data_IF_013874204024
#
_entry.id   IF_013874204024
#
_cell.length_a   1.000
_cell.length_b   1.000
_cell.length_c   1.000
_cell.angle_alpha   90.00
_cell.angle_beta   90.00
_cell.angle_gamma   90.00
#
_symmetry.space_group_name_H-M   'P 1'
#
loop_
_entity.id
_entity.type
_entity.pdbx_description
1 polymer ?
#
# COMPACT_ATOMS: atom_id res chain seq x y z
N UNK A 1 6.81 -4.10 16.19
CA UNK A 1 6.68 -3.05 15.39
C UNK A 1 5.02 -2.53 15.73
N UNK A 2 4.46 -1.39 15.86
CA UNK A 2 3.27 -0.96 16.88
C UNK A 2 2.21 -0.71 16.06
N UNK A 3 1.60 -1.79 15.88
CA UNK A 3 0.10 -1.53 14.85
C UNK A 3 -0.43 -0.43 15.29
N UNK A 4 -1.09 -0.06 16.29
CA UNK A 4 -1.85 0.95 16.72
C UNK A 4 -1.17 2.53 16.26
N UNK A 5 0.26 2.84 16.06
CA UNK A 5 0.46 3.69 14.91
C UNK A 5 0.07 3.63 13.45
N UNK A 6 0.01 2.44 12.67
CA UNK A 6 -0.35 2.55 11.65
C UNK A 6 -1.63 2.51 11.06
N UNK A 7 -2.45 2.13 12.24
CA UNK A 7 -4.14 2.69 12.21
C UNK A 7 -4.35 3.54 12.86
N UNK A 8 -3.81 4.83 13.36
CA UNK A 8 -4.01 6.09 13.65
C UNK A 8 -3.17 6.94 12.24
N UNK A 9 -2.26 6.54 11.61
CA UNK A 9 -1.80 6.87 10.58
C UNK A 9 -2.76 7.25 9.31
N UNK A 10 -3.00 6.13 8.96
CA UNK A 10 -4.09 5.49 7.92
C UNK A 10 -5.42 5.66 7.98
N UNK A 11 -5.91 6.32 9.50
CA UNK A 11 -7.28 6.37 9.57
C UNK A 11 -7.80 6.94 8.99
N UNK A 12 -7.86 7.96 8.12
CA UNK A 12 -8.20 8.99 7.36
C UNK A 12 -8.33 8.71 6.18
N UNK A 13 -7.44 8.16 5.33
CA UNK A 13 -7.92 7.40 4.27
C UNK A 13 -8.47 6.46 4.35
N UNK A 14 -8.22 5.17 5.55
CA UNK A 14 -9.38 4.18 5.68
C UNK A 14 -10.68 4.70 5.77
N UNK A 15 -11.16 5.68 6.39
CA UNK A 15 -12.70 6.40 6.51
C UNK A 15 -13.29 6.85 5.46
N UNK A 16 -12.30 7.09 4.55
CA UNK A 16 -12.65 7.81 3.11
C UNK A 16 -12.88 6.76 2.72
N UNK A 17 -12.12 5.29 2.22
CA UNK A 17 -11.94 4.42 0.93
C UNK A 17 -13.42 3.79 1.67
N UNK A 18 -13.13 3.26 2.78
CA UNK A 18 -14.37 2.42 3.51
C UNK A 18 -15.61 2.79 3.57
N UNK A 19 -16.06 4.00 3.68
CA UNK A 19 -17.32 4.71 3.32
C UNK A 19 -17.94 4.59 2.04
N UNK A 20 -16.67 5.47 0.96
CA UNK A 20 -17.15 5.42 -0.32
C UNK A 20 -17.51 3.91 -0.85
N UNK A 21 -16.91 2.43 -0.49
CA UNK A 21 -17.03 1.40 -0.70
C UNK A 21 -18.39 0.53 -0.35
N UNK A 22 -18.64 1.30 1.52
CA UNK A 22 -19.59 0.81 1.91
C UNK A 22 -21.26 1.05 1.50
N UNK A 23 -21.35 2.22 0.62
CA UNK A 23 -22.17 3.18 0.14
C UNK A 23 -22.78 2.23 -1.33
N UNK A 24 -21.40 2.11 -2.01
CA UNK A 24 -21.76 1.28 -3.00
C UNK A 24 -22.46 -0.07 -2.78
N UNK A 25 -21.65 -0.75 -1.73
CA UNK A 25 -22.77 -2.49 -1.63
C UNK A 25 -23.53 -2.20 -0.99
N UNK A 26 -23.78 -1.08 -0.57
CA UNK A 26 -25.67 -0.99 -0.06
C UNK A 26 -26.24 -0.65 -0.51
N UNK A 27 -26.38 -0.08 -2.17
CA UNK A 27 -26.97 0.65 -3.44
C UNK A 27 -27.61 -0.68 -4.40
N UNK A 28 -26.57 -1.64 -4.38
CA UNK A 28 -27.24 -2.74 -5.57
C UNK A 28 -26.34 -4.14 -5.51
N UNK A 29 -27.16 -5.20 -6.50
CA UNK A 29 -26.11 -5.98 -6.89
C UNK A 29 -25.16 -5.61 -7.72
N UNK A 30 -24.24 -6.79 -8.03
CA UNK A 30 -22.56 -6.83 -8.56
C UNK A 30 -22.56 -5.89 -10.24
N UNK A 31 -23.49 -5.02 -10.78
CA UNK A 31 -23.64 -4.44 -12.04
C UNK A 31 -22.27 -4.05 -12.79
N UNK A 32 -22.60 -3.46 -14.08
CA UNK A 32 -21.64 -3.06 -14.34
C UNK A 32 -21.01 -1.86 -13.97
N UNK A 33 -22.24 -0.74 -13.62
CA UNK A 33 -21.99 0.30 -13.19
C UNK A 33 -21.27 0.49 -11.73
N UNK A 34 -21.63 -0.31 -10.56
CA UNK A 34 -20.75 -0.87 -9.81
C UNK A 34 -19.05 -1.03 -10.01
N UNK A 35 -18.94 -1.90 -10.98
CA UNK A 35 -18.08 -2.21 -11.11
C UNK A 35 -17.12 -1.34 -11.98
N UNK A 36 -17.73 -0.14 -12.93
CA UNK A 36 -17.05 1.04 -13.48
C UNK A 36 -16.51 2.20 -11.89
N UNK A 37 -17.73 2.20 -11.47
CA UNK A 37 -17.39 2.83 -9.80
C UNK A 37 -16.24 2.86 -9.38
N UNK A 38 -16.13 1.26 -8.95
CA UNK A 38 -14.86 0.37 -8.24
C UNK A 38 -13.41 1.26 -9.12
N UNK A 39 -13.15 0.85 -9.96
CA UNK A 39 -12.14 1.17 -10.98
C UNK A 39 -11.59 2.75 -10.54
N UNK A 40 -12.75 3.52 -10.74
CA UNK A 40 -12.86 4.83 -10.85
C UNK A 40 -12.13 5.34 -9.25
N UNK A 41 -12.60 5.23 -8.67
CA UNK A 41 -12.24 4.60 -7.00
C UNK A 41 -10.46 4.22 -6.51
N UNK A 42 -10.19 3.66 -7.10
CA UNK A 42 -9.58 2.87 -7.17
C UNK A 42 -8.37 3.69 -7.62
N UNK A 43 -8.72 3.95 -8.69
CA UNK A 43 -7.48 5.07 -9.90
C UNK A 43 -7.43 5.90 -8.60
N UNK A 44 -8.27 6.61 -8.22
CA UNK A 44 -8.58 7.89 -7.26
C UNK A 44 -7.66 7.87 -6.04
N UNK A 45 -7.33 6.89 -5.55
CA UNK A 45 -6.78 6.05 -4.45
C UNK A 45 -5.37 6.37 -4.59
N UNK A 46 -5.24 6.86 -5.97
CA UNK A 46 -3.39 6.87 -6.28
C UNK A 46 -3.17 4.95 -6.70
N UNK A 47 -3.91 4.15 -6.77
CA UNK A 47 -3.52 2.58 -7.37
C UNK A 47 -3.09 2.72 -9.11
N UNK A 48 -3.54 3.98 -9.43
CA UNK A 48 -3.24 4.07 -11.02
C UNK A 48 -3.41 2.90 -11.88
N UNK A 49 -3.79 3.10 -13.25
CA UNK A 49 -4.49 2.37 -14.48
C UNK A 49 -3.55 1.37 -13.91
N UNK A 50 -2.16 0.86 -13.99
CA UNK A 50 -1.90 -0.44 -14.11
C UNK A 50 -1.77 -1.70 -13.24
N UNK A 51 -2.62 -1.24 -11.88
CA UNK A 51 -3.02 -1.64 -10.80
C UNK A 51 -3.97 -2.33 -10.67
N UNK A 52 -5.11 -0.99 -11.00
CA UNK A 52 -6.81 -1.17 -10.98
C UNK A 52 -7.42 -2.11 -11.90
N UNK A 53 -6.59 -2.14 -13.31
CA UNK A 53 -7.37 -2.92 -13.85
C UNK A 53 -7.21 -4.16 -13.63
N UNK A 54 -6.17 -4.79 -13.81
CA UNK A 54 -6.03 -6.38 -13.26
C UNK A 54 -6.43 -6.48 -12.52
N UNK A 55 -6.27 -5.91 -11.34
CA UNK A 55 -7.60 -6.19 -9.50
C UNK A 55 -8.43 -6.46 -9.91
N UNK A 56 -9.23 -5.15 -10.41
CA UNK A 56 -10.63 -5.53 -11.04
C UNK A 56 -11.02 -6.63 -11.92
N UNK A 57 -10.40 -6.89 -12.75
CA UNK A 57 -10.70 -8.21 -13.48
C UNK A 57 -10.79 -9.81 -12.84
N UNK A 58 -9.72 -9.43 -12.24
CA UNK A 58 -9.45 -11.45 -11.22
C UNK A 58 -10.29 -10.75 -10.00
N UNK A 59 -11.12 -9.93 -9.75
CA UNK A 59 -12.42 -9.63 -8.81
C UNK A 59 -13.11 -10.34 -9.59
N UNK A 60 -13.93 -9.47 -10.51
CA UNK A 60 -14.42 -10.10 -11.68
C UNK A 60 -14.50 -11.67 -11.62
N UNK A 61 -13.95 -12.16 -12.31
CA UNK A 61 -13.35 -13.68 -12.30
C UNK A 61 -13.73 -14.25 -10.83
N UNK A 62 -13.35 -14.13 -9.40
CA UNK A 62 -13.62 -14.77 -8.59
C UNK A 62 -15.05 -14.22 -8.31
N UNK A 63 -15.64 -13.31 -8.37
CA UNK A 63 -16.71 -13.01 -8.10
C UNK A 63 -18.43 -13.85 -9.08
N UNK A 64 -17.81 -14.10 -10.13
CA UNK A 64 -18.17 -14.75 -11.30
C UNK A 64 -17.92 -16.28 -10.68
N UNK A 65 -16.80 -16.86 -10.34
CA UNK A 65 -16.75 -18.11 -10.06
C UNK A 65 -16.80 -19.00 -8.66
N UNK A 66 -16.95 -17.91 -7.73
CA UNK A 66 -17.17 -18.06 -6.17
C UNK A 66 -18.76 -17.67 -5.89
N UNK A 67 -19.65 -17.23 -6.74
CA UNK A 67 -20.97 -16.41 -6.70
C UNK A 67 -20.77 -15.59 -5.42
N UNK A 68 -19.87 -14.61 -5.47
CA UNK A 68 -19.88 -13.45 -4.26
C UNK A 68 -21.41 -13.00 -4.30
N UNK A 69 -22.06 -12.91 -3.08
CA UNK A 69 -23.17 -12.57 -3.23
C UNK A 69 -23.42 -11.48 -1.90
N UNK A 70 -22.44 -10.87 -1.28
CA UNK A 70 -22.54 -9.94 -0.83
C UNK A 70 -21.53 -9.05 -0.19
N UNK A 71 -21.75 -8.01 0.05
CA UNK A 71 -20.73 -7.20 0.25
C UNK A 71 -19.47 -7.32 0.65
N UNK A 72 -19.66 -8.20 2.11
CA UNK A 72 -18.64 -8.54 3.09
C UNK A 72 -17.69 -9.72 2.23
N UNK A 73 -18.62 -10.44 1.73
CA UNK A 73 -17.58 -11.26 1.00
C UNK A 73 -16.60 -10.53 -0.39
N UNK A 74 -17.32 -9.59 -1.00
CA UNK A 74 -16.58 -8.93 -1.32
C UNK A 74 -15.38 -8.30 -1.22
N UNK A 75 -15.50 -7.41 -0.10
CA UNK A 75 -14.67 -6.66 0.89
C UNK A 75 -13.37 -8.21 0.71
N UNK A 76 -13.23 -8.78 1.53
CA UNK A 76 -12.75 -9.62 2.17
C UNK A 76 -12.01 -10.21 0.84
N UNK A 77 -12.79 -10.50 -0.46
CA UNK A 77 -11.93 -10.85 -1.28
C UNK A 77 -10.83 -9.54 -2.24
N UNK A 78 -11.64 -8.55 -2.28
CA UNK A 78 -10.52 -7.37 -2.25
C UNK A 78 -9.23 -7.12 -1.34
N UNK A 79 -9.52 -6.98 -0.26
CA UNK A 79 -8.30 -7.28 0.69
C UNK A 79 -7.26 -8.06 0.62
N UNK A 80 -8.03 -9.43 0.01
CA UNK A 80 -6.80 -10.73 -0.44
C UNK A 80 -6.35 -10.30 -1.15
N UNK A 81 -6.47 -9.91 -2.65
CA UNK A 81 -6.04 -9.32 -3.75
C UNK A 81 -5.15 -8.24 -3.31
N UNK A 82 -5.45 -7.48 -2.67
CA UNK A 82 -4.23 -5.88 -2.42
C UNK A 82 -2.99 -6.24 -1.95
N UNK A 83 -3.50 -7.39 -0.63
CA UNK A 83 -2.16 -8.07 0.08
C UNK A 83 -1.40 -8.75 -1.09
N UNK A 84 -1.69 -9.90 -1.58
CA UNK A 84 -1.41 -10.82 -2.62
C UNK A 84 -0.67 -9.15 -3.27
N UNK A 85 -0.98 -8.81 -4.15
CA UNK A 85 -0.30 -7.86 -4.99
C UNK A 85 0.84 -6.83 -4.44
N UNK A 86 0.89 -6.41 -2.59
CA UNK A 86 1.78 -5.95 -1.76
C UNK A 86 2.73 -7.02 -1.39
N UNK A 87 2.81 -8.17 -1.40
CA UNK A 87 3.41 -9.45 -1.09
C UNK A 87 3.97 -9.63 -2.16
N UNK A 88 4.00 -9.41 -3.14
CA UNK A 88 4.67 -9.73 -4.70
C UNK A 88 5.68 -8.84 -5.14
N UNK A 89 5.46 -7.65 -4.64
CA UNK A 89 6.47 -6.53 -4.37
C UNK A 89 7.29 -6.34 -3.07
N UNK A 90 7.70 -6.97 -2.14
CA UNK A 90 8.04 -7.14 -1.14
C UNK A 90 9.59 -8.10 -1.40
N UNK A 91 10.15 -6.98 -1.76
CA UNK A 91 12.06 -7.46 -1.76
C UNK A 91 12.28 -8.32 -0.70
N UNK A 92 13.35 -9.37 -0.67
CA UNK A 92 14.02 -10.52 0.61
C UNK A 92 15.00 -9.46 0.72
N UNK A 93 15.45 -9.44 2.06
CA UNK A 93 15.97 -8.62 3.35
C UNK A 93 17.01 -8.86 2.48
N UNK A 94 17.98 -7.57 2.05
CA UNK A 94 19.44 -7.54 1.97
C UNK A 94 20.09 -7.65 3.02
N UNK A 95 20.52 -8.84 3.29
CA UNK A 95 22.11 -9.39 3.65
C UNK A 95 23.53 -9.27 3.65
N UNK A 96 23.69 -7.73 3.34
CA UNK A 96 25.05 -7.62 2.54
C UNK A 96 25.80 -6.58 3.56
N UNK A 97 27.21 -7.16 3.66
CA UNK A 97 28.07 -6.09 4.29
C UNK A 97 29.46 -6.27 4.18
N UNK A 98 30.00 -4.78 3.74
CA UNK A 98 29.06 -3.29 4.28
C UNK A 98 27.68 -3.42 3.60
N UNK A 99 26.60 -3.17 4.15
CA UNK A 99 25.33 -2.59 3.63
C UNK A 99 25.71 -1.27 2.92
N UNK A 100 25.57 -0.97 2.05
CA UNK A 100 26.07 0.80 1.58
C UNK A 100 24.63 1.09 0.86
N UNK A 101 23.75 2.10 1.60
CA UNK A 101 22.68 2.51 1.13
C UNK A 101 22.74 4.32 0.74
N UNK A 102 22.17 4.55 -0.66
CA UNK A 102 22.27 5.38 -1.69
C UNK A 102 20.59 6.07 -1.18
N UNK A 103 20.42 7.64 -0.56
CA UNK A 103 19.15 7.75 -0.33
C UNK A 103 18.91 9.05 -2.16
N UNK A 104 18.29 8.98 -2.76
CA UNK A 104 18.24 9.74 -3.96
C UNK A 104 16.74 9.76 -4.01
N UNK A 105 16.88 11.40 -4.20
CA UNK A 105 15.47 12.30 -4.42
C UNK A 105 15.60 13.68 -4.64
N UNK A 106 14.65 14.49 -4.97
CA UNK A 106 14.56 15.83 -5.07
C UNK A 106 14.31 16.67 -3.73
N UNK A 107 15.17 17.98 -3.38
CA UNK A 107 15.24 19.07 -2.64
C UNK A 107 13.55 18.90 -1.49
N UNK A 108 13.63 18.70 -0.68
CA UNK A 108 12.59 18.94 0.60
C UNK A 108 11.94 17.16 0.37
N UNK A 109 12.12 16.22 -0.40
CA UNK A 109 11.56 14.61 -0.28
C UNK A 109 11.89 14.14 1.24
N UNK A 110 12.57 14.78 2.21
CA UNK A 110 12.41 14.61 3.72
C UNK A 110 13.86 13.22 3.69
N UNK A 111 15.09 13.68 2.78
CA UNK A 111 16.25 12.35 2.37
C UNK A 111 16.60 12.63 3.92
N UNK A 112 17.12 13.56 4.42
CA UNK A 112 17.94 13.62 5.50
C UNK A 112 16.92 13.08 6.65
N UNK A 113 16.08 13.37 7.20
CA UNK A 113 15.21 12.60 8.18
C UNK A 113 14.83 11.24 7.95
N UNK A 114 14.87 10.64 6.50
CA UNK A 114 14.74 9.39 6.89
C UNK A 114 16.23 9.08 7.22
N UNK A 115 17.14 9.72 6.70
CA UNK A 115 18.25 8.94 6.79
C UNK A 115 18.42 8.98 8.54
N UNK A 116 18.42 10.40 9.17
CA UNK A 116 18.42 10.03 10.64
C UNK A 116 17.42 9.21 11.53
N UNK A 117 15.96 9.20 11.47
CA UNK A 117 15.28 7.59 11.25
C UNK A 117 15.84 6.45 11.50
N UNK A 118 16.29 6.32 10.05
CA UNK A 118 16.63 4.76 9.42
C UNK A 118 18.25 4.33 11.00
N UNK A 119 18.80 5.58 11.09
CA UNK A 119 20.50 5.55 11.76
C UNK A 119 19.67 5.00 13.14
N UNK A 120 18.95 5.96 13.53
CA UNK A 120 18.25 5.73 15.10
C UNK A 120 17.46 4.53 15.26
N UNK A 121 17.11 3.80 14.62
CA UNK A 121 16.12 2.35 14.29
C UNK A 121 17.05 1.39 14.39
N UNK A 122 18.54 1.29 13.54
CA UNK A 122 19.36 0.65 13.55
C UNK A 122 20.73 0.67 14.70
N UNK A 123 20.97 1.77 15.55
CA UNK A 123 20.96 1.64 16.38
C UNK A 123 20.83 1.47 17.53
N UNK A 124 19.34 1.45 17.58
CA UNK A 124 18.48 1.24 18.94
C UNK A 124 18.80 -0.19 18.93
N UNK A 125 18.66 -1.11 17.83
CA UNK A 125 18.72 -2.96 17.44
C UNK A 125 19.82 -3.12 17.47
N UNK A 126 21.16 -2.27 17.80
CA UNK A 126 22.15 -2.71 18.28
C UNK A 126 22.96 -3.46 16.88
N UNK A 127 22.97 -3.49 16.04
CA UNK A 127 22.98 -4.22 14.14
C UNK A 127 23.58 -3.53 13.34
N UNK A 128 23.90 -2.24 13.35
CA UNK A 128 24.83 -1.22 12.50
C UNK A 128 25.10 0.29 13.01
N UNK A 129 26.44 0.72 12.99
CA UNK A 129 26.99 2.07 12.83
C UNK A 129 27.08 2.39 11.60
N UNK A 130 25.78 3.74 11.72
CA UNK A 130 25.34 4.38 10.33
C UNK A 130 25.81 5.10 10.13
N UNK A 131 26.95 5.58 9.26
CA UNK A 131 28.16 6.84 8.79
C UNK A 131 27.52 7.59 8.34
N UNK A 132 26.34 8.57 7.94
CA UNK A 132 25.61 9.29 7.14
C UNK A 132 26.71 10.06 6.09
N UNK A 133 27.27 10.21 4.47
CA UNK A 133 28.32 10.73 4.04
C UNK A 133 27.03 12.14 3.46
N UNK A 134 27.97 13.09 3.86
CA UNK A 134 27.04 14.38 3.09
C UNK A 134 27.39 14.50 1.57
N UNK A 135 26.49 15.20 1.05
CA UNK A 135 27.25 15.24 -0.56
C UNK A 135 28.03 16.03 -0.44
N UNK A 136 29.02 15.95 -0.49
CA UNK A 136 30.34 16.73 -0.95
C UNK A 136 29.89 17.23 -2.11
N UNK A 137 29.88 18.48 -2.23
CA UNK A 137 29.74 19.21 -3.19
C UNK A 137 30.79 19.34 -4.68
N UNK A 138 30.60 18.34 -5.62
CA UNK A 138 32.31 18.21 -6.90
C UNK A 138 31.38 19.89 -7.35
#
# INVERSE_FOLDING_TARGET
MNANRWHQALARTRRTAFNRLASMLGATELTNTFWQELEETLIQADLGVSTSIPLINELKRISHSEGLTTGGQFFQQLRTLLIEHLESVLEQPLYVRPLVVILAGVNGSGKTTTLARIAHRRQDSGHVEIIPLSPTTI
#
